data_IF_933127822462
#
_entry.id   IF_933127822462
#
_cell.length_a   1.000
_cell.length_b   1.000
_cell.length_c   1.000
_cell.angle_alpha   90.00
_cell.angle_beta   90.00
_cell.angle_gamma   90.00
#
_symmetry.space_group_name_H-M   'P 1'
#
loop_
_entity.id
_entity.type
_entity.pdbx_description
1 polymer ?
#
# COMPACT_ATOMS: atom_id res chain seq x y z
N UNK A 1 -47.40 12.88 35.76
CA UNK A 1 -48.44 12.18 36.88
C UNK A 1 -49.30 12.14 35.76
N UNK A 2 -49.71 11.40 35.11
CA UNK A 2 -50.13 9.69 35.46
C UNK A 2 -50.18 8.85 34.26
N UNK A 3 -49.36 7.63 34.97
CA UNK A 3 -49.67 6.57 33.98
C UNK A 3 -50.73 5.70 34.37
N UNK A 4 -51.50 5.01 33.09
CA UNK A 4 -52.22 3.96 32.99
C UNK A 4 -51.66 2.84 32.12
N UNK A 5 -51.02 1.43 32.70
CA UNK A 5 -50.66 0.50 31.81
C UNK A 5 -51.97 -0.52 31.86
N UNK A 6 -51.32 -1.36 30.75
CA UNK A 6 -52.36 -3.09 30.41
C UNK A 6 -53.25 -2.84 29.41
N UNK A 7 -52.71 -3.81 28.34
CA UNK A 7 -52.78 -5.37 28.64
C UNK A 7 -51.97 -6.05 26.84
N UNK A 8 -51.41 -7.20 27.18
CA UNK A 8 -51.03 -8.29 25.57
C UNK A 8 -52.10 -9.49 25.73
N UNK A 9 -52.55 -9.47 25.24
CA UNK A 9 -51.77 -11.21 25.24
C UNK A 9 -51.67 -12.01 23.20
N UNK A 10 -50.74 -12.68 23.65
CA UNK A 10 -50.26 -14.09 22.85
C UNK A 10 -50.15 -13.75 21.35
N UNK A 11 -49.28 -14.31 20.24
CA UNK A 11 -48.04 -15.41 20.62
C UNK A 11 -49.20 -16.44 19.48
N UNK A 12 -48.45 -16.87 18.22
CA UNK A 12 -49.20 -18.20 17.54
C UNK A 12 -49.01 -17.52 16.20
N UNK A 13 -48.39 -18.36 15.30
CA UNK A 13 -47.52 -19.36 15.44
C UNK A 13 -46.49 -19.35 14.41
N UNK A 14 -45.63 -20.28 13.73
CA UNK A 14 -44.83 -20.77 13.08
C UNK A 14 -45.55 -20.97 11.80
N UNK A 15 -45.04 -20.52 10.28
CA UNK A 15 -44.80 -21.20 9.33
C UNK A 15 -43.66 -20.89 8.96
N UNK A 16 -42.94 -22.24 9.07
CA UNK A 16 -41.68 -23.15 8.41
C UNK A 16 -42.24 -23.22 6.83
N UNK A 17 -41.59 -22.55 6.09
CA UNK A 17 -42.33 -22.59 4.61
C UNK A 17 -40.85 -23.11 3.70
N UNK A 18 -40.08 -24.11 3.82
CA UNK A 18 -38.89 -24.57 3.33
C UNK A 18 -38.73 -23.82 1.80
N UNK A 19 -37.70 -23.01 1.40
CA UNK A 19 -37.14 -22.73 0.22
C UNK A 19 -36.08 -23.49 0.63
N UNK A 20 -35.84 -24.58 -0.08
CA UNK A 20 -34.47 -25.29 -0.36
C UNK A 20 -33.93 -24.49 -1.95
N UNK A 21 -33.71 -23.65 -2.00
CA UNK A 21 -33.15 -22.24 -3.20
C UNK A 21 -31.80 -23.71 -3.09
N UNK A 22 -31.82 -24.38 -4.10
CA UNK A 22 -30.41 -24.86 -4.10
C UNK A 22 -29.37 -24.48 -3.92
N UNK A 23 -28.50 -24.25 -3.24
CA UNK A 23 -27.02 -24.15 -3.77
C UNK A 23 -26.43 -24.62 -4.98
N UNK A 24 -26.79 -24.20 -6.27
CA UNK A 24 -26.28 -23.93 -7.34
C UNK A 24 -24.43 -23.76 -6.80
N UNK A 25 -23.38 -24.74 -6.59
CA UNK A 25 -22.23 -24.62 -6.56
C UNK A 25 -22.15 -24.15 -8.34
N UNK A 26 -22.12 -22.47 -8.20
CA UNK A 26 -21.27 -22.12 -9.41
C UNK A 26 -20.22 -23.59 -9.83
N UNK A 27 -20.38 -24.14 -11.09
CA UNK A 27 -18.37 -24.71 -11.70
C UNK A 27 -17.91 -23.40 -11.48
N UNK A 28 -17.51 -23.39 -10.56
CA UNK A 28 -15.79 -22.72 -10.75
C UNK A 28 -15.54 -22.56 -12.04
N UNK A 29 -15.57 -21.50 -12.98
CA UNK A 29 -15.52 -21.73 -14.12
C UNK A 29 -14.32 -21.99 -14.17
N UNK A 30 -13.38 -23.08 -14.89
CA UNK A 30 -11.60 -23.23 -15.16
C UNK A 30 -11.46 -21.94 -16.30
N UNK A 31 -11.36 -21.15 -15.69
CA UNK A 31 -11.00 -19.92 -16.23
C UNK A 31 -9.36 -20.66 -16.97
N UNK A 32 -9.65 -20.33 -18.50
CA UNK A 32 -8.03 -21.24 -18.77
C UNK A 32 -7.03 -20.26 -18.23
N UNK A 33 -5.51 -21.28 -18.37
CA UNK A 33 -4.76 -21.21 -17.85
C UNK A 33 -4.13 -19.53 -18.48
N UNK A 34 -4.38 -19.14 -20.04
CA UNK A 34 -3.98 -18.27 -20.39
C UNK A 34 -5.21 -16.98 -20.05
N UNK A 35 -6.25 -17.32 -19.64
CA UNK A 35 -6.99 -15.70 -19.50
C UNK A 35 -6.62 -15.63 -17.94
N UNK A 36 -6.42 -16.55 -17.06
CA UNK A 36 -5.61 -16.53 -15.25
C UNK A 36 -4.15 -15.93 -15.81
N UNK A 37 -3.23 -16.27 -16.71
CA UNK A 37 -1.91 -15.29 -17.06
C UNK A 37 -2.40 -14.06 -17.82
N UNK A 38 -3.45 -13.94 -18.19
CA UNK A 38 -3.48 -12.27 -18.88
C UNK A 38 -3.93 -11.40 -17.72
N UNK A 39 -4.29 -11.88 -16.84
CA UNK A 39 -5.19 -10.95 -15.41
C UNK A 39 -3.83 -11.10 -14.72
N UNK A 40 -3.21 -11.92 -14.78
CA UNK A 40 -2.12 -11.71 -13.37
C UNK A 40 -0.66 -11.14 -14.41
N UNK A 41 -0.56 -10.81 -15.98
CA UNK A 41 0.33 -9.74 -16.27
C UNK A 41 0.26 -8.48 -15.74
N UNK A 42 -1.75 -8.31 -16.51
CA UNK A 42 -2.37 -6.60 -16.32
C UNK A 42 -2.39 -6.66 -14.89
N UNK A 43 -2.41 -6.83 -13.64
CA UNK A 43 -2.19 -6.84 -12.23
C UNK A 43 -0.71 -6.71 -11.86
N UNK A 44 0.30 -7.01 -12.36
CA UNK A 44 1.78 -7.00 -12.45
C UNK A 44 1.82 -5.12 -12.77
N UNK A 45 1.25 -4.86 -13.83
CA UNK A 45 1.22 -3.86 -14.72
C UNK A 45 1.07 -2.60 -13.45
N UNK A 46 -0.38 -3.29 -13.43
CA UNK A 46 -0.93 -2.15 -12.42
C UNK A 46 -0.09 -1.78 -11.38
N UNK A 47 0.41 -3.06 -10.14
CA UNK A 47 0.73 -2.87 -9.42
C UNK A 47 2.49 -1.73 -9.38
N UNK A 48 3.05 -2.07 -10.64
CA UNK A 48 4.88 -1.56 -10.85
C UNK A 48 4.19 0.01 -10.88
N UNK A 49 2.61 0.14 -12.01
CA UNK A 49 2.68 1.71 -12.10
C UNK A 49 2.44 1.94 -10.79
N UNK A 50 1.82 1.74 -9.58
CA UNK A 50 1.30 1.99 -8.95
C UNK A 50 2.30 2.58 -7.58
N UNK A 51 3.61 1.71 -7.84
CA UNK A 51 4.92 2.02 -6.98
C UNK A 51 5.44 2.80 -7.53
N UNK A 52 6.08 3.37 -9.40
CA UNK A 52 6.42 4.33 -9.67
C UNK A 52 5.53 5.54 -9.19
N UNK A 53 4.03 5.77 -9.05
CA UNK A 53 3.45 7.03 -8.48
C UNK A 53 4.20 7.07 -6.88
N UNK A 54 4.37 6.63 -6.00
CA UNK A 54 5.13 6.30 -4.60
C UNK A 54 5.56 7.11 -4.80
N UNK A 55 7.03 6.34 -5.66
CA UNK A 55 8.20 6.68 -5.62
C UNK A 55 8.53 7.91 -6.37
N UNK A 56 8.13 8.50 -7.40
CA UNK A 56 7.56 9.45 -7.49
C UNK A 56 7.39 11.05 -6.61
N UNK A 57 6.14 10.25 -5.79
CA UNK A 57 5.47 11.09 -5.07
C UNK A 57 6.31 11.65 -3.81
N UNK A 58 7.24 10.64 -3.37
CA UNK A 58 8.81 10.71 -2.83
C UNK A 58 9.44 11.46 -3.06
N UNK A 59 10.01 11.52 -4.17
CA UNK A 59 10.88 12.18 -4.99
C UNK A 59 10.74 13.96 -5.15
N UNK A 60 9.33 14.28 -5.27
CA UNK A 60 8.67 15.22 -5.41
C UNK A 60 8.46 16.09 -3.84
N UNK A 61 8.07 15.29 -2.87
CA UNK A 61 8.22 15.44 -1.14
C UNK A 61 9.42 15.95 -1.08
N UNK A 62 10.27 15.50 -1.01
CA UNK A 62 11.98 15.20 -1.14
C UNK A 62 12.85 16.74 -1.05
N UNK A 63 12.28 16.97 -2.49
CA UNK A 63 12.73 17.74 -3.18
C UNK A 63 12.01 19.45 -2.31
N UNK A 64 10.96 19.45 -1.95
CA UNK A 64 10.28 20.11 -1.82
C UNK A 64 11.04 20.44 -0.58
N UNK A 65 10.87 19.86 0.62
CA UNK A 65 11.64 19.50 1.73
C UNK A 65 13.06 20.18 2.23
N UNK A 66 13.54 19.69 0.81
CA UNK A 66 15.12 20.62 0.75
C UNK A 66 15.09 22.22 0.97
N UNK A 67 14.21 22.64 -0.05
CA UNK A 67 13.74 24.13 -0.30
C UNK A 67 13.34 24.31 0.97
N UNK A 68 12.41 24.04 1.92
CA UNK A 68 11.52 24.18 3.07
C UNK A 68 12.68 24.43 3.98
N UNK A 69 13.85 23.14 3.86
CA UNK A 69 14.56 23.30 4.98
C UNK A 69 15.38 24.35 5.60
N UNK A 70 15.86 24.59 4.07
CA UNK A 70 17.01 25.84 4.03
C UNK A 70 16.13 26.98 3.81
N UNK A 71 15.06 27.38 4.35
CA UNK A 71 14.57 28.79 4.52
C UNK A 71 14.22 28.29 5.87
N UNK A 72 13.56 27.43 6.27
CA UNK A 72 13.46 27.05 8.13
C UNK A 72 14.79 27.36 8.71
N UNK A 73 15.97 26.93 8.23
CA UNK A 73 17.25 27.52 8.94
C UNK A 73 17.44 28.77 8.74
N UNK A 74 17.51 29.47 7.53
CA UNK A 74 17.82 31.02 7.48
C UNK A 74 16.75 31.93 8.42
N UNK A 75 15.89 31.22 8.55
CA UNK A 75 14.96 31.79 9.64
C UNK A 75 15.48 31.80 11.01
N UNK A 76 15.74 30.80 11.20
CA UNK A 76 16.18 30.38 12.81
C UNK A 76 17.89 31.03 13.03
N UNK A 77 18.80 31.54 12.23
CA UNK A 77 19.86 32.38 12.16
C UNK A 77 19.53 33.72 12.10
N UNK A 78 18.58 34.31 11.84
CA UNK A 78 17.94 36.02 11.88
C UNK A 78 17.12 35.74 13.34
N UNK A 79 16.86 35.18 13.63
CA UNK A 79 16.13 35.11 14.90
C UNK A 79 16.61 35.31 16.30
N UNK A 80 16.23 35.40 17.66
CA UNK A 80 16.69 34.93 18.88
C UNK A 80 16.49 33.34 19.43
N UNK A 81 17.40 32.62 19.30
CA UNK A 81 17.49 31.63 19.25
C UNK A 81 16.48 30.96 20.59
N UNK A 82 16.00 31.06 21.34
CA UNK A 82 15.02 31.29 22.16
C UNK A 82 13.85 30.78 21.57
N UNK A 83 13.42 31.92 20.95
CA UNK A 83 11.85 31.74 20.28
C UNK A 83 11.68 30.44 19.08
N UNK A 84 13.11 29.58 18.92
CA UNK A 84 12.78 28.60 17.88
C UNK A 84 13.66 27.14 18.61
N UNK A 85 13.91 27.51 19.63
CA UNK A 85 14.22 26.16 20.17
C UNK A 85 13.19 24.84 19.86
N UNK A 86 12.08 25.07 20.52
CA UNK A 86 11.06 24.29 20.45
C UNK A 86 10.99 23.74 18.90
N UNK A 87 11.01 24.41 17.93
CA UNK A 87 10.73 24.35 16.48
C UNK A 87 11.67 23.54 15.53
N UNK A 88 13.17 23.86 16.36
CA UNK A 88 14.08 22.96 16.14
C UNK A 88 13.89 21.58 16.69
N UNK A 89 13.97 21.41 18.02
CA UNK A 89 13.85 19.89 18.66
C UNK A 89 12.42 19.14 17.75
N UNK A 90 11.25 19.90 17.68
CA UNK A 90 10.07 19.18 16.78
C UNK A 90 10.87 18.57 15.21
N UNK A 91 11.82 19.64 14.72
CA UNK A 91 12.23 19.44 13.25
C UNK A 91 12.71 18.11 13.34
N UNK A 92 13.95 18.04 14.38
CA UNK A 92 15.00 17.07 14.53
C UNK A 92 14.22 15.78 14.73
N UNK A 93 13.25 15.64 15.84
CA UNK A 93 11.91 14.52 15.95
C UNK A 93 11.65 13.95 14.70
N UNK A 94 11.13 15.03 13.76
CA UNK A 94 10.76 14.62 13.26
C UNK A 94 10.96 13.69 12.18
N UNK A 95 12.45 14.66 11.96
CA UNK A 95 14.02 14.26 10.93
C UNK A 95 14.09 12.54 11.39
N UNK A 96 14.14 12.87 12.45
CA UNK A 96 14.63 11.17 12.92
C UNK A 96 13.69 9.80 12.52
N UNK A 97 12.39 10.58 12.75
CA UNK A 97 11.36 9.15 12.68
C UNK A 97 11.13 9.20 11.28
N UNK A 98 11.22 10.16 10.18
CA UNK A 98 11.36 10.11 8.31
C UNK A 98 12.42 9.47 8.34
N UNK A 99 13.54 9.53 9.27
CA UNK A 99 14.81 8.69 8.13
C UNK A 99 14.74 6.98 8.54
N UNK A 100 14.50 6.88 9.97
CA UNK A 100 13.93 5.95 10.58
C UNK A 100 13.33 5.05 9.56
N UNK A 101 11.99 5.41 8.83
CA UNK A 101 11.13 4.98 8.01
C UNK A 101 11.86 5.24 6.21
N UNK A 102 12.27 5.60 6.12
CA UNK A 102 13.39 5.85 5.17
C UNK A 102 14.17 4.53 4.60
N UNK A 103 15.12 4.60 6.04
CA UNK A 103 15.89 3.40 5.83
C UNK A 103 15.22 1.71 6.07
N UNK A 104 13.97 1.88 6.36
CA UNK A 104 12.97 0.21 5.97
C UNK A 104 12.62 -0.09 4.79
N UNK A 105 12.47 1.38 3.86
CA UNK A 105 11.91 0.64 2.63
C UNK A 105 12.75 0.44 1.64
N UNK A 106 14.00 0.83 1.11
CA UNK A 106 15.03 0.19 0.55
C UNK A 106 15.34 -1.44 0.60
N UNK A 107 15.94 -1.99 2.03
CA UNK A 107 15.92 -3.33 1.60
C UNK A 107 14.59 -4.61 1.80
N UNK A 108 13.11 -3.33 1.99
CA UNK A 108 12.05 -4.56 1.65
C UNK A 108 12.03 -4.37 0.39
N UNK A 109 11.90 -3.40 -0.33
CA UNK A 109 12.06 -2.99 -2.24
C UNK A 109 13.18 -4.28 -2.61
N UNK A 110 14.36 -4.28 -1.83
CA UNK A 110 15.37 -5.09 -2.54
C UNK A 110 14.82 -6.61 -2.33
N UNK A 111 14.39 -7.24 -1.32
CA UNK A 111 13.63 -8.07 -1.10
C UNK A 111 12.65 -8.54 -2.15
N UNK A 112 11.61 -7.87 -2.06
CA UNK A 112 10.31 -8.18 -2.65
C UNK A 112 10.84 -7.96 -4.61
N UNK A 113 12.00 -7.51 -4.94
CA UNK A 113 12.39 -7.21 -6.18
C UNK A 113 13.41 -8.90 -6.85
N UNK A 114 14.52 -9.24 -5.49
CA UNK A 114 14.86 -10.18 -5.54
C UNK A 114 13.81 -11.54 -5.51
N UNK A 115 12.64 -11.71 -5.16
CA UNK A 115 11.24 -12.51 -5.25
C UNK A 115 10.69 -12.33 -6.77
N UNK A 116 10.63 -11.11 -7.31
CA UNK A 116 10.38 -11.21 -8.64
C UNK A 116 11.51 -11.52 -9.75
N UNK A 117 12.31 -11.78 -9.77
CA UNK A 117 13.54 -12.25 -10.31
C UNK A 117 13.65 -13.35 -9.67
N UNK A 118 13.48 -14.32 -9.26
CA UNK A 118 13.42 -15.94 -8.78
C UNK A 118 12.00 -16.76 -9.50
N UNK A 119 10.93 -15.80 -9.21
CA UNK A 119 9.95 -15.97 -10.26
C UNK A 119 9.64 -16.34 -11.47
N UNK A 120 10.57 -15.55 -12.18
CA UNK A 120 10.91 -15.33 -13.30
C UNK A 120 11.58 -15.96 -13.93
N UNK A 121 12.70 -16.39 -13.25
CA UNK A 121 13.53 -17.61 -13.61
C UNK A 121 13.13 -19.43 -13.31
N UNK A 122 11.79 -18.94 -12.72
CA UNK A 122 11.26 -20.47 -12.33
C UNK A 122 10.38 -20.78 -13.54
N UNK A 123 9.47 -19.30 -14.04
CA UNK A 123 8.81 -19.24 -15.53
C UNK A 123 9.78 -19.72 -16.45
N UNK A 124 10.95 -19.25 -16.59
CA UNK A 124 11.95 -19.69 -17.81
C UNK A 124 12.06 -21.23 -17.79
N UNK A 125 12.38 -21.54 -16.70
CA UNK A 125 12.77 -23.00 -16.24
C UNK A 125 11.37 -23.62 -16.51
N UNK A 126 10.16 -23.20 -16.34
CA UNK A 126 9.22 -24.37 -16.76
C UNK A 126 8.98 -24.22 -18.13
N UNK A 127 9.08 -23.03 -18.76
CA UNK A 127 8.82 -22.80 -20.28
C UNK A 127 9.83 -23.71 -21.19
N UNK A 128 11.37 -24.13 -20.01
CA UNK A 128 11.97 -24.98 -21.20
C UNK A 128 12.26 -26.08 -20.95
N UNK A 129 11.64 -26.70 -19.37
CA UNK A 129 11.28 -28.01 -19.30
C UNK A 129 10.38 -28.84 -20.18
N UNK A 130 9.06 -27.85 -20.62
CA UNK A 130 8.00 -29.08 -21.39
C UNK A 130 7.57 -28.45 -22.77
N UNK A 131 8.19 -29.41 -23.11
CA UNK A 131 7.63 -29.41 -25.05
C UNK A 131 6.02 -29.54 -25.32
N UNK A 132 5.77 -29.70 -24.49
CA UNK A 132 4.07 -30.16 -24.62
C UNK A 132 3.19 -29.15 -23.67
N UNK A 133 2.39 -28.02 -23.85
CA UNK A 133 1.45 -27.10 -22.96
C UNK A 133 0.13 -27.57 -23.93
N UNK A 134 -0.98 -27.31 -22.62
CA UNK A 134 -1.73 -27.31 -22.72
C UNK A 134 -3.05 -28.01 -21.21
N UNK A 135 -4.48 -27.70 -21.52
CA UNK A 135 -4.76 -28.72 -20.09
C UNK A 135 -4.54 -29.64 -19.85
N UNK A 136 -4.67 -30.36 -18.04
CA UNK A 136 -4.36 -31.21 -17.87
C UNK A 136 -2.09 -32.12 -17.63
N UNK A 137 -1.97 -31.09 -18.35
CA UNK A 137 -0.36 -31.47 -18.45
C UNK A 137 0.60 -30.86 -17.50
N UNK A 138 1.77 -31.46 -16.86
CA UNK A 138 2.49 -31.03 -16.39
C UNK A 138 3.06 -29.23 -16.12
N UNK A 139 3.09 -29.19 -17.53
CA UNK A 139 2.98 -27.63 -17.66
C UNK A 139 2.23 -27.35 -17.12
N UNK A 140 0.95 -27.45 -17.26
CA UNK A 140 0.02 -26.57 -16.76
C UNK A 140 -0.11 -26.37 -14.86
N UNK A 141 0.45 -27.65 -14.51
CA UNK A 141 0.50 -27.68 -12.91
C UNK A 141 1.54 -26.97 -12.65
N UNK A 142 2.48 -26.98 -13.32
CA UNK A 142 4.19 -26.21 -12.92
C UNK A 142 3.90 -24.47 -12.73
N UNK A 143 3.15 -24.07 -14.41
CA UNK A 143 2.99 -22.72 -14.32
C UNK A 143 1.35 -22.28 -13.33
N UNK A 144 0.15 -22.80 -12.72
CA UNK A 144 -0.42 -22.34 -11.76
C UNK A 144 0.67 -22.42 -10.77
N UNK A 145 1.50 -23.10 -10.10
CA UNK A 145 2.18 -23.40 -9.28
C UNK A 145 3.17 -21.63 -9.42
N UNK A 146 3.83 -21.46 -10.27
CA UNK A 146 4.41 -20.10 -10.44
C UNK A 146 2.95 -18.86 -10.79
N UNK A 147 2.24 -18.56 -11.21
CA UNK A 147 0.96 -17.77 -10.92
C UNK A 147 1.02 -18.00 -9.35
N UNK A 148 0.36 -19.00 -8.60
CA UNK A 148 0.63 -18.25 -7.24
C UNK A 148 1.76 -17.76 -6.58
N UNK A 149 2.68 -18.45 -7.17
CA UNK A 149 4.30 -17.98 -6.62
C UNK A 149 4.36 -16.19 -6.63
N UNK A 150 3.69 -15.88 -8.16
CA UNK A 150 3.67 -14.21 -7.93
C UNK A 150 2.33 -13.64 -6.96
N UNK A 151 1.28 -14.18 -6.92
CA UNK A 151 0.69 -13.66 -6.34
C UNK A 151 0.88 -13.92 -4.75
N UNK A 152 1.54 -15.23 -3.94
CA UNK A 152 1.65 -14.91 -2.65
C UNK A 152 3.33 -14.10 -2.35
N UNK A 153 3.97 -14.46 -3.24
CA UNK A 153 5.53 -14.10 -2.45
C UNK A 153 5.73 -12.62 -3.15
N UNK A 154 5.01 -12.01 -4.08
CA UNK A 154 5.28 -10.55 -5.22
C UNK A 154 4.26 -9.80 -4.73
N UNK A 155 2.82 -9.97 -4.93
CA UNK A 155 1.87 -9.24 -5.27
C UNK A 155 1.19 -9.05 -3.74
N UNK A 156 1.38 -10.08 -3.15
CA UNK A 156 0.74 -9.54 -1.76
C UNK A 156 1.56 -8.99 -1.27
N UNK A 157 3.23 -9.06 -1.17
CA UNK A 157 3.65 -8.16 -0.09
C UNK A 157 4.37 -6.47 -0.22
N UNK A 158 3.87 -6.30 -2.16
CA UNK A 158 4.08 -5.32 -2.63
C UNK A 158 2.46 -4.57 -1.92
N UNK A 159 1.58 -4.97 -1.70
CA UNK A 159 0.20 -4.71 -1.40
C UNK A 159 0.42 -4.47 0.05
N UNK A 160 0.68 -5.52 1.12
CA UNK A 160 0.56 -5.52 2.23
C UNK A 160 1.47 -5.00 3.28
N UNK A 161 2.97 -5.16 2.67
CA UNK A 161 4.43 -4.48 3.20
C UNK A 161 4.74 -3.32 2.89
N UNK A 162 4.73 -2.81 1.27
CA UNK A 162 5.94 -1.81 0.89
C UNK A 162 5.17 -0.76 0.47
N UNK A 163 3.42 -1.14 -0.34
CA UNK A 163 2.57 -0.17 -0.10
C UNK A 163 2.28 1.12 0.77
N UNK A 164 2.18 0.21 2.49
CA UNK A 164 1.42 0.97 3.26
C UNK A 164 2.63 1.83 3.70
N UNK A 165 3.80 1.19 3.84
CA UNK A 165 4.91 1.68 3.99
C UNK A 165 5.44 2.83 3.22
N UNK A 166 5.08 2.76 2.10
CA UNK A 166 5.14 4.06 1.41
C UNK A 166 4.39 5.25 1.84
N UNK A 167 3.06 4.82 1.30
CA UNK A 167 1.90 5.64 2.12
C UNK A 167 2.08 6.14 3.50
N UNK A 168 2.67 5.30 4.78
CA UNK A 168 3.21 6.04 6.12
C UNK A 168 4.25 7.26 5.40
N UNK A 169 5.15 6.21 4.91
CA UNK A 169 6.43 7.74 4.44
C UNK A 169 6.08 8.89 4.10
N UNK A 170 4.82 8.44 3.00
CA UNK A 170 4.54 10.12 2.49
C UNK A 170 3.96 10.75 3.06
N UNK A 171 3.07 10.15 4.02
CA UNK A 171 2.26 11.10 4.94
C UNK A 171 2.93 11.86 5.94
N UNK A 172 3.98 11.15 6.48
CA UNK A 172 4.87 11.66 7.17
C UNK A 172 6.02 13.12 6.53
N UNK A 173 6.11 12.90 5.26
CA UNK A 173 7.28 13.87 4.87
C UNK A 173 5.71 15.11 4.36
N UNK A 174 4.92 14.69 4.04
CA UNK A 174 3.51 15.95 3.57
C UNK A 174 3.51 16.48 5.02
N UNK A 175 3.38 16.00 6.47
CA UNK A 175 3.17 16.64 7.68
C UNK A 175 4.05 17.51 7.58
N UNK A 176 5.64 16.93 7.48
CA UNK A 176 6.60 17.69 7.95
C UNK A 176 6.98 18.87 7.18
N UNK A 177 6.70 18.65 5.68
CA UNK A 177 6.83 19.94 4.75
C UNK A 177 5.74 20.99 5.13
N UNK A 178 4.75 20.86 5.94
CA UNK A 178 3.47 21.56 6.26
C UNK A 178 4.15 22.15 7.36
N UNK A 179 4.54 21.50 8.35
CA UNK A 179 5.18 22.07 9.71
C UNK A 179 6.39 23.24 9.35
N UNK A 180 6.72 22.89 7.91
CA UNK A 180 8.52 23.49 7.67
C UNK A 180 7.69 24.92 6.85
N UNK A 181 6.63 24.84 6.01
CA UNK A 181 6.19 25.67 5.68
C UNK A 181 5.11 27.06 6.75
N UNK A 182 4.89 26.27 7.70
CA UNK A 182 4.15 27.02 9.01
C UNK A 182 5.07 27.93 9.88
N UNK A 183 6.00 26.89 9.67
CA UNK A 183 7.31 28.18 10.72
C UNK A 183 7.97 28.88 9.93
N UNK A 184 8.63 29.11 8.97
CA UNK A 184 9.03 29.57 7.25
C UNK A 184 7.59 30.69 7.44
N UNK A 185 6.61 30.71 7.18
CA UNK A 185 5.38 31.53 7.09
C UNK A 185 5.20 32.20 8.35
N UNK A 186 5.58 31.88 9.57
CA UNK A 186 5.70 33.02 10.63
C UNK A 186 6.41 33.46 10.71
N UNK A 187 7.93 32.71 10.28
CA UNK A 187 9.00 33.48 10.34
C UNK A 187 9.02 35.43 8.97
N UNK A 188 8.57 34.79 8.24
CA UNK A 188 8.87 36.02 6.80
C UNK A 188 7.13 36.94 7.19
N UNK A 189 6.01 36.27 7.93
CA UNK A 189 4.79 37.36 8.20
C UNK A 189 3.91 37.12 6.60
N UNK A 190 4.57 35.99 6.04
CA UNK A 190 3.37 35.54 4.88
C UNK A 190 3.46 34.11 4.27
N UNK A 191 2.11 33.55 3.96
CA UNK A 191 2.04 32.46 3.64
C UNK A 191 2.73 31.41 2.90
N UNK A 192 3.52 30.23 3.14
CA UNK A 192 4.45 29.59 2.06
C UNK A 192 3.76 28.38 1.47
N UNK A 193 3.53 28.74 -0.05
CA UNK A 193 2.80 27.43 -0.88
C UNK A 193 3.63 26.16 -1.57
#
# INVERSE_FOLDING_TARGET
MTATLRRFPAAIGLLFLGCLVFLSASPASAASLVDDYHQLVAQRQKLEAERKKYEAEQARLAAQQKSLLTLFFQCISRQKKDLWEEKVSQADAITKKIEEMRLKLPPLRKEIDKNRKELEKERQAIEARHTHKGPGTPYELDFRHYIKGLQDRYFHRLASELFPGYEAYIREMAAYNQFLKDSVGLCMGQKID
#
